data_IF_069851731132
#
_entry.id   IF_069851731132
#
_cell.length_a   1.000
_cell.length_b   1.000
_cell.length_c   1.000
_cell.angle_alpha   90.00
_cell.angle_beta   90.00
_cell.angle_gamma   90.00
#
_symmetry.space_group_name_H-M   'P 1'
#
loop_
_entity.id
_entity.type
_entity.pdbx_description
1 polymer ?
#
# COMPACT_ATOMS: atom_id res chain seq x y z
N UNK A 1 32.51 -10.32 26.55
CA UNK A 1 34.01 -10.40 26.99
C UNK A 1 33.44 -10.50 28.95
N UNK A 2 33.11 -11.36 29.33
CA UNK A 2 32.56 -11.66 30.74
C UNK A 2 33.95 -11.62 31.30
N UNK A 3 33.85 -10.82 32.57
CA UNK A 3 34.79 -10.22 33.42
C UNK A 3 34.51 -11.40 34.42
N UNK A 4 35.03 -12.33 34.67
CA UNK A 4 35.33 -13.81 35.59
C UNK A 4 35.90 -12.41 37.14
N UNK A 5 35.56 -12.47 38.15
CA UNK A 5 36.16 -11.75 39.37
C UNK A 5 36.60 -13.15 40.04
N UNK A 6 37.75 -13.64 39.57
CA UNK A 6 39.29 -13.93 40.36
C UNK A 6 39.09 -14.59 41.91
N UNK A 7 38.28 -15.34 41.94
CA UNK A 7 37.73 -15.86 43.16
C UNK A 7 38.19 -17.77 43.26
N UNK A 8 37.84 -18.04 41.80
CA UNK A 8 38.11 -19.51 41.40
C UNK A 8 37.19 -20.33 42.70
N UNK A 9 36.82 -20.03 43.54
CA UNK A 9 35.17 -20.37 44.55
C UNK A 9 33.86 -20.45 43.77
N UNK A 10 33.40 -21.71 43.88
CA UNK A 10 31.55 -21.73 43.37
C UNK A 10 31.11 -21.27 44.52
N UNK A 11 30.44 -19.78 44.52
CA UNK A 11 29.92 -19.59 45.71
C UNK A 11 29.09 -19.99 45.69
N UNK A 12 29.14 -21.05 46.52
CA UNK A 12 27.61 -21.90 47.09
C UNK A 12 26.70 -21.30 47.52
N UNK A 13 25.57 -20.81 46.65
CA UNK A 13 24.27 -20.37 46.65
C UNK A 13 23.80 -21.33 47.66
N UNK A 14 23.39 -20.76 48.63
CA UNK A 14 22.08 -21.88 49.32
C UNK A 14 21.45 -22.96 48.91
N UNK A 15 21.05 -24.11 48.64
CA UNK A 15 20.67 -24.60 48.12
C UNK A 15 19.20 -23.88 47.76
N UNK A 16 18.29 -23.21 48.59
CA UNK A 16 16.81 -22.49 48.47
C UNK A 16 17.41 -21.43 47.34
N UNK A 17 18.80 -20.12 47.74
CA UNK A 17 18.62 -19.14 46.66
C UNK A 17 19.28 -19.49 45.48
N UNK A 18 19.75 -20.93 45.02
CA UNK A 18 19.44 -21.49 43.63
C UNK A 18 18.38 -21.83 42.95
N UNK A 19 17.65 -22.37 44.04
CA UNK A 19 16.34 -23.14 43.46
C UNK A 19 15.43 -21.70 42.95
N UNK A 20 15.15 -20.36 44.12
CA UNK A 20 14.42 -19.58 43.50
C UNK A 20 15.38 -18.98 42.28
N UNK A 21 16.41 -18.61 41.97
CA UNK A 21 16.74 -17.93 40.65
C UNK A 21 16.59 -18.75 40.00
N UNK A 22 16.31 -20.42 39.63
CA UNK A 22 15.88 -21.13 38.58
C UNK A 22 14.48 -21.16 38.34
N UNK A 23 13.49 -21.10 39.62
CA UNK A 23 12.17 -21.18 39.04
C UNK A 23 11.65 -19.43 38.76
N UNK A 24 12.56 -18.34 39.58
CA UNK A 24 12.13 -17.26 38.27
C UNK A 24 12.84 -17.13 37.10
N UNK A 25 13.88 -17.17 36.61
CA UNK A 25 14.43 -17.72 35.66
C UNK A 25 13.65 -17.98 34.48
N UNK A 26 13.05 -19.35 35.09
CA UNK A 26 11.77 -20.53 34.07
C UNK A 26 10.81 -19.78 34.20
N UNK A 27 10.26 -19.19 35.04
CA UNK A 27 9.16 -17.94 34.65
C UNK A 27 9.24 -16.99 33.89
N UNK A 28 10.54 -15.96 34.10
CA UNK A 28 10.18 -15.23 33.19
C UNK A 28 10.39 -15.76 32.02
N UNK A 29 11.05 -16.59 31.69
CA UNK A 29 11.21 -17.31 30.67
C UNK A 29 10.41 -18.01 30.23
N UNK A 30 9.22 -18.45 30.52
CA UNK A 30 8.07 -18.69 29.95
C UNK A 30 7.05 -17.13 29.54
N UNK A 31 6.98 -16.15 30.87
CA UNK A 31 6.52 -15.17 30.30
C UNK A 31 6.85 -14.40 28.58
N UNK A 32 8.25 -14.10 28.96
CA UNK A 32 8.90 -14.02 27.81
C UNK A 32 8.28 -14.41 26.06
N UNK A 33 8.17 -15.62 25.85
CA UNK A 33 7.81 -16.66 25.21
C UNK A 33 6.60 -16.30 24.89
N UNK A 34 5.07 -15.93 26.01
CA UNK A 34 4.56 -16.05 25.70
C UNK A 34 3.78 -14.30 24.94
N UNK A 35 4.70 -13.21 25.36
CA UNK A 35 5.03 -11.93 24.90
C UNK A 35 5.51 -11.83 23.55
N UNK A 36 6.26 -12.74 23.22
CA UNK A 36 6.91 -13.02 21.90
C UNK A 36 5.76 -13.31 21.13
N UNK A 37 5.43 -14.71 21.39
CA UNK A 37 4.40 -15.16 20.43
C UNK A 37 2.77 -14.21 20.57
N UNK A 38 2.74 -13.49 21.40
CA UNK A 38 1.64 -12.48 21.27
C UNK A 38 2.16 -11.66 20.29
N UNK A 39 3.12 -10.70 20.23
CA UNK A 39 3.77 -9.71 19.36
C UNK A 39 4.17 -10.69 17.84
N UNK A 40 4.37 -11.58 17.79
CA UNK A 40 4.37 -12.33 16.50
C UNK A 40 3.29 -12.42 15.71
N UNK A 41 1.86 -12.86 16.56
CA UNK A 41 0.41 -12.86 15.99
C UNK A 41 -0.02 -11.65 15.59
N UNK A 42 0.25 -10.49 16.24
CA UNK A 42 -0.40 -9.09 16.37
C UNK A 42 0.45 -8.93 14.40
N UNK A 43 1.90 -9.18 14.36
CA UNK A 43 2.34 -8.12 13.02
C UNK A 43 1.66 -9.58 12.01
N UNK A 44 1.69 -10.74 12.46
CA UNK A 44 0.71 -11.57 11.19
C UNK A 44 -0.39 -11.46 10.75
N UNK A 45 -1.60 -10.71 11.87
CA UNK A 45 -2.57 -10.48 11.73
C UNK A 45 -2.87 -8.78 10.69
N UNK A 46 -1.36 -8.18 11.28
CA UNK A 46 -1.45 -7.14 10.55
C UNK A 46 -1.37 -7.18 9.11
N UNK A 47 -0.05 -7.82 8.90
CA UNK A 47 0.59 -8.21 7.55
C UNK A 47 -1.19 -8.84 6.78
N UNK A 48 -1.82 -9.78 7.38
CA UNK A 48 -2.35 -10.31 6.54
C UNK A 48 -3.63 -9.20 6.12
N UNK A 49 -4.09 -7.95 7.57
CA UNK A 49 -5.16 -6.96 6.52
C UNK A 49 -4.87 -6.07 5.60
N UNK A 50 -3.07 -5.62 5.56
CA UNK A 50 -2.61 -5.15 4.62
C UNK A 50 -2.77 -6.16 3.08
N UNK A 51 -2.34 -6.84 3.31
CA UNK A 51 -2.08 -7.86 2.17
C UNK A 51 -3.20 -8.03 1.49
N UNK A 52 -4.18 -8.00 1.76
CA UNK A 52 -5.84 -7.83 1.36
C UNK A 52 -6.52 -7.10 1.23
N UNK A 53 -6.03 -5.49 1.68
CA UNK A 53 -6.15 -4.37 1.25
C UNK A 53 -5.33 -4.35 0.42
N UNK A 54 -4.31 -4.16 -0.05
CA UNK A 54 -3.36 -4.12 -1.24
C UNK A 54 -3.82 -5.10 -2.52
N UNK A 55 -4.79 -6.12 -2.68
CA UNK A 55 -5.15 -6.86 -3.44
C UNK A 55 -6.37 -6.30 -3.93
N UNK A 56 -7.07 -5.80 -3.46
CA UNK A 56 -8.60 -5.12 -3.19
C UNK A 56 -8.12 -3.57 -3.84
N UNK A 57 -7.17 -3.00 -3.62
CA UNK A 57 -6.67 -1.71 -4.26
C UNK A 57 -6.36 -1.90 -5.35
N UNK A 58 -5.39 -2.72 -5.87
CA UNK A 58 -4.60 -3.41 -7.35
C UNK A 58 -6.25 -4.11 -8.34
N UNK A 59 -6.98 -4.45 -7.61
CA UNK A 59 -8.34 -4.86 -8.67
C UNK A 59 -9.14 -3.68 -8.63
N UNK A 60 -8.97 -3.11 -7.52
CA UNK A 60 -10.06 -1.69 -8.15
C UNK A 60 -9.31 -0.71 -9.02
N UNK A 61 -7.85 -0.37 -9.05
CA UNK A 61 -7.27 0.10 -9.64
C UNK A 61 -7.20 -0.46 -11.49
N UNK A 62 -7.12 -1.89 -11.41
CA UNK A 62 -7.46 -2.61 -12.80
C UNK A 62 -8.59 -2.10 -13.96
N UNK A 63 -9.69 -1.88 -12.90
CA UNK A 63 -11.18 -1.78 -13.18
C UNK A 63 -10.78 -0.57 -13.58
N UNK A 64 -11.02 0.96 -12.81
CA UNK A 64 -10.58 1.52 -12.64
C UNK A 64 -10.07 2.30 -14.35
N UNK A 65 -9.06 1.41 -14.57
CA UNK A 65 -8.43 1.93 -16.14
C UNK A 65 -9.08 1.51 -17.00
N UNK A 66 -9.53 -0.16 -16.63
CA UNK A 66 -10.28 -0.69 -17.91
C UNK A 66 -11.26 0.49 -18.36
N UNK A 67 -12.25 0.50 -17.80
CA UNK A 67 -13.14 1.73 -17.80
C UNK A 67 -12.78 3.22 -17.82
N UNK A 68 -11.68 3.77 -17.74
CA UNK A 68 -11.09 5.10 -18.61
C UNK A 68 -10.56 4.57 -20.02
N UNK A 69 -9.92 3.12 -20.46
CA UNK A 69 -9.92 3.28 -21.48
C UNK A 69 -10.72 2.79 -22.30
N UNK A 70 -12.21 2.31 -21.88
CA UNK A 70 -13.23 2.19 -23.07
C UNK A 70 -13.91 3.57 -22.98
N UNK A 71 -13.65 4.36 -22.09
CA UNK A 71 -14.55 5.95 -22.26
C UNK A 71 -13.45 6.45 -23.41
N UNK A 72 -12.11 6.45 -23.50
CA UNK A 72 -11.28 7.17 -24.35
C UNK A 72 -11.47 6.59 -26.17
N UNK A 73 -11.89 4.77 -25.66
CA UNK A 73 -11.90 4.49 -26.71
C UNK A 73 -13.06 4.85 -27.58
N UNK A 74 -14.38 4.97 -27.03
CA UNK A 74 -15.87 5.65 -27.01
C UNK A 74 -15.37 6.71 -27.88
N UNK A 75 -15.11 7.75 -26.79
CA UNK A 75 -14.54 8.84 -27.20
C UNK A 75 -14.28 9.19 -28.55
N UNK A 76 -12.96 8.37 -28.80
CA UNK A 76 -12.14 8.47 -30.17
C UNK A 76 -13.03 8.14 -31.44
N UNK A 77 -13.86 7.02 -31.47
CA UNK A 77 -14.80 6.52 -32.05
C UNK A 77 -16.16 7.67 -32.32
N UNK A 78 -16.50 8.24 -31.78
CA UNK A 78 -17.43 9.68 -31.59
C UNK A 78 -16.77 10.93 -32.11
N UNK A 79 -15.40 11.37 -31.86
CA UNK A 79 -14.56 12.25 -32.60
C UNK A 79 -14.41 11.82 -34.25
N UNK A 80 -14.15 10.58 -34.63
CA UNK A 80 -14.21 10.31 -35.91
C UNK A 80 -15.82 9.96 -36.34
N UNK A 81 -16.72 10.22 -36.11
CA UNK A 81 -17.90 9.72 -36.31
C UNK A 81 -18.27 11.71 -36.36
N UNK A 82 -17.95 12.71 -35.36
CA UNK A 82 -18.26 13.37 -35.54
C UNK A 82 -17.68 14.24 -36.56
N UNK A 83 -16.20 14.25 -37.20
CA UNK A 83 -15.44 14.36 -38.45
C UNK A 83 -16.25 14.15 -39.34
N UNK A 84 -16.95 13.14 -40.18
CA UNK A 84 -17.59 12.72 -41.02
C UNK A 84 -18.35 13.22 -40.95
N UNK A 85 -19.54 13.19 -39.84
CA UNK A 85 -20.85 14.01 -40.55
C UNK A 85 -20.59 15.30 -40.40
N UNK A 86 -19.64 15.93 -40.37
CA UNK A 86 -18.98 17.63 -40.56
C UNK A 86 -18.81 17.64 -41.92
N UNK A 87 -17.75 16.77 -42.43
CA UNK A 87 -17.61 16.47 -43.69
C UNK A 87 -18.61 16.42 -44.73
N UNK A 88 -19.93 15.51 -44.35
CA UNK A 88 -21.17 15.24 -45.09
C UNK A 88 -22.22 16.14 -44.56
N UNK A 89 -22.08 17.48 -43.98
CA UNK A 89 -22.95 18.47 -43.73
C UNK A 89 -24.15 18.01 -43.02
N UNK A 90 -23.97 16.38 -42.46
CA UNK A 90 -25.01 15.83 -41.47
C UNK A 90 -24.96 16.21 -39.95
N UNK A 91 -25.89 16.10 -39.13
CA UNK A 91 -25.66 15.94 -37.60
C UNK A 91 -25.01 14.38 -37.36
N UNK A 92 -24.46 14.56 -36.24
CA UNK A 92 -23.71 13.13 -35.38
C UNK A 92 -25.13 12.67 -34.68
N UNK A 93 -25.28 11.39 -35.07
CA UNK A 93 -26.84 10.82 -34.67
C UNK A 93 -26.56 10.27 -33.46
N UNK A 94 -25.95 10.45 -32.39
CA UNK A 94 -25.33 10.28 -31.04
C UNK A 94 -24.85 11.06 -30.36
N UNK A 95 -24.86 11.02 -29.00
CA UNK A 95 -24.17 11.97 -28.08
C UNK A 95 -22.74 11.71 -27.95
N UNK A 96 -22.28 12.77 -27.09
CA UNK A 96 -21.05 12.23 -27.06
C UNK A 96 -20.71 11.59 -25.91
N UNK A 97 -19.95 10.27 -25.66
CA UNK A 97 -19.73 9.68 -24.39
C UNK A 97 -19.32 10.31 -23.02
N UNK A 98 -19.78 10.44 -22.45
CA UNK A 98 -19.29 10.37 -20.75
C UNK A 98 -18.67 9.70 -19.89
N UNK A 99 -17.74 9.91 -19.30
CA UNK A 99 -16.85 9.31 -18.01
C UNK A 99 -18.03 9.20 -17.14
N UNK A 100 -18.42 8.33 -16.38
CA UNK A 100 -19.31 8.16 -15.04
C UNK A 100 -18.31 8.51 -13.95
N UNK A 101 -18.92 8.19 -13.26
CA UNK A 101 -18.24 8.59 -11.59
C UNK A 101 -17.09 7.22 -11.45
N UNK A 102 -16.04 7.18 -11.28
CA UNK A 102 -15.22 5.87 -11.20
C UNK A 102 -15.32 5.93 -9.90
N UNK A 103 -15.30 5.18 -9.68
CA UNK A 103 -15.57 4.13 -7.72
C UNK A 103 -14.23 4.72 -7.28
N UNK A 104 -14.30 4.94 -5.96
CA UNK A 104 -13.21 5.43 -4.18
C UNK A 104 -12.63 4.23 -4.28
N UNK A 105 -11.26 4.37 -4.10
CA UNK A 105 -10.95 3.40 -3.44
C UNK A 105 -11.17 3.01 -1.92
N UNK A 106 -11.02 1.85 -1.48
CA UNK A 106 -11.03 1.64 0.06
C UNK A 106 -10.25 2.26 0.88
N UNK A 107 -10.28 2.70 1.72
CA UNK A 107 -9.63 3.68 2.89
C UNK A 107 -8.52 2.58 3.51
N UNK A 108 -6.90 3.24 3.38
CA UNK A 108 -5.91 1.95 3.68
C UNK A 108 -6.07 1.87 5.32
N UNK A 109 -5.63 0.25 5.68
CA UNK A 109 -5.82 0.14 7.07
C UNK A 109 -4.79 1.23 7.98
N UNK A 110 -5.11 1.68 8.77
CA UNK A 110 -4.63 2.15 9.93
C UNK A 110 -4.21 1.02 10.75
N UNK A 111 -2.14 0.98 10.79
CA UNK A 111 -1.37 -0.15 11.69
C UNK A 111 -0.91 0.83 12.88
N UNK A 112 -1.58 0.27 13.92
CA UNK A 112 -0.71 1.30 15.03
C UNK A 112 0.38 0.61 15.18
N UNK A 113 1.55 1.23 15.09
CA UNK A 113 3.29 0.61 15.24
C UNK A 113 3.86 1.38 16.92
N UNK A 114 2.66 0.29 17.77
CA UNK A 114 3.11 0.82 19.31
C UNK A 114 4.79 0.18 19.09
N UNK A 115 5.55 1.19 19.30
CA UNK A 115 6.99 1.39 20.03
C UNK A 115 7.44 0.21 19.96
N UNK A 116 8.32 -0.57 19.14
CA UNK A 116 10.06 -1.06 19.07
C UNK A 116 10.23 -1.35 17.52
N UNK A 117 11.29 -0.63 17.12
CA UNK A 117 11.54 -0.11 15.54
C UNK A 117 11.92 -1.17 14.70
N UNK A 118 11.74 -1.61 13.89
CA UNK A 118 12.21 -2.31 12.90
C UNK A 118 11.99 -1.48 11.32
N UNK A 119 12.22 -0.49 10.51
CA UNK A 119 11.75 0.03 9.33
C UNK A 119 11.82 -0.86 8.32
N UNK A 120 10.77 -1.83 8.14
CA UNK A 120 10.71 -1.58 6.57
C UNK A 120 9.56 -0.51 5.89
N UNK A 121 10.51 0.67 5.70
CA UNK A 121 9.87 1.12 4.96
C UNK A 121 9.46 0.69 3.34
N UNK A 122 8.77 0.18 3.26
CA UNK A 122 8.15 -0.47 1.54
C UNK A 122 7.97 1.11 0.79
N UNK A 123 9.52 1.15 0.23
CA UNK A 123 9.42 2.52 -0.75
C UNK A 123 8.05 2.84 -1.60
N UNK A 124 7.66 4.28 -1.27
CA UNK A 124 6.76 5.07 -1.89
C UNK A 124 6.67 4.67 -3.35
N UNK A 125 6.29 4.09 -4.51
CA UNK A 125 6.25 4.59 -6.17
C UNK A 125 5.20 5.40 -6.11
N UNK A 126 5.45 6.70 -6.13
CA UNK A 126 5.30 7.85 -6.36
C UNK A 126 5.08 8.03 -7.68
N UNK A 127 3.74 7.27 -8.31
CA UNK A 127 3.35 7.34 -9.39
C UNK A 127 3.05 8.99 -10.18
N UNK A 128 3.79 9.87 -10.33
CA UNK A 128 3.48 11.43 -10.50
C UNK A 128 3.05 11.00 -11.87
N UNK A 129 1.58 10.85 -11.91
CA UNK A 129 1.13 10.96 -12.95
C UNK A 129 0.62 12.92 -13.56
N UNK A 130 1.72 13.69 -13.72
CA UNK A 130 1.82 14.98 -14.46
C UNK A 130 1.12 14.77 -15.63
N UNK A 131 -0.07 14.46 -15.84
CA UNK A 131 -0.42 15.00 -17.25
C UNK A 131 -0.30 16.43 -17.34
N UNK A 132 0.91 16.62 -17.76
CA UNK A 132 1.29 18.08 -18.12
C UNK A 132 1.53 18.24 -19.84
N UNK A 133 -0.33 17.57 -20.97
CA UNK A 133 0.07 17.70 -22.28
C UNK A 133 -0.75 19.46 -22.08
N UNK A 134 0.51 20.31 -22.25
CA UNK A 134 0.31 21.70 -22.41
C UNK A 134 0.51 22.27 -24.02
N UNK A 135 -0.72 21.63 -24.94
CA UNK A 135 -0.59 21.76 -26.37
C UNK A 135 -0.95 22.99 -26.52
N UNK A 136 -0.06 23.66 -26.80
CA UNK A 136 -0.43 25.19 -27.24
C UNK A 136 -0.12 24.85 -28.74
N UNK A 137 -1.28 24.53 -29.11
CA UNK A 137 -1.66 24.85 -30.87
C UNK A 137 -2.25 26.28 -31.15
N UNK A 138 -1.30 27.08 -31.09
CA UNK A 138 -1.63 28.49 -31.63
C UNK A 138 -1.57 28.39 -33.02
N UNK A 139 -2.56 28.66 -33.78
CA UNK A 139 -3.02 28.89 -35.41
C UNK A 139 -2.98 29.72 -35.24
N UNK A 140 -1.63 30.65 -35.89
CA UNK A 140 -1.85 32.22 -36.72
C UNK A 140 -2.28 31.53 -38.44
N UNK A 141 -3.03 31.79 -38.66
CA UNK A 141 -3.12 32.04 -40.02
C UNK A 141 -2.79 33.62 -40.60
N UNK A 142 -1.80 33.71 -41.53
CA UNK A 142 -1.82 34.84 -42.49
C UNK A 142 -2.32 34.66 -44.22
N UNK A 143 -3.66 35.06 -44.34
CA UNK A 143 -3.45 35.81 -45.63
C UNK A 143 -2.84 36.40 -46.37
N UNK A 144 -2.22 36.22 -47.52
CA UNK A 144 -2.56 37.13 -48.40
C UNK A 144 -1.83 36.83 -49.95
#
# INVERSE_FOLDING_TARGET
MGQLNGDGLLRLLTGDKFYNQVVEHQKTSEEEKIEHKNRRKLREAQLGVMAAWKEADDAWKKQNKDQQEGYHEELQLWEVERDLAKQEKRWVGWAKPKLGKLEASAPKPVVDNGAAGNGVEEEEDGNDNGNDEGIDSDGGNGKE
#
